data_IF_384494339997
#
_entry.id   IF_384494339997
#
_cell.length_a   1.000
_cell.length_b   1.000
_cell.length_c   1.000
_cell.angle_alpha   90.00
_cell.angle_beta   90.00
_cell.angle_gamma   90.00
#
_symmetry.space_group_name_H-M   'P 1'
#
loop_
_entity.id
_entity.type
_entity.pdbx_description
1 polymer ?
#
# COMPACT_ATOMS: atom_id res chain seq x y z
N UNK A 1 28.84 -31.22 -15.94
CA UNK A 1 27.58 -30.34 -15.05
C UNK A 1 27.45 -29.10 -16.22
N UNK A 2 26.54 -28.47 -16.46
CA UNK A 2 26.41 -27.52 -16.96
C UNK A 2 26.26 -26.42 -15.89
N UNK A 3 27.61 -25.49 -16.38
CA UNK A 3 27.83 -23.95 -14.99
C UNK A 3 26.33 -23.43 -15.28
N UNK A 4 25.80 -23.24 -14.21
CA UNK A 4 24.70 -22.51 -13.96
C UNK A 4 24.83 -21.28 -13.44
N UNK A 5 25.86 -20.32 -14.23
CA UNK A 5 25.88 -19.18 -14.33
C UNK A 5 25.29 -18.75 -14.28
N UNK A 6 24.22 -17.36 -13.32
CA UNK A 6 23.01 -16.52 -13.23
C UNK A 6 23.25 -15.79 -14.30
N UNK A 7 22.37 -15.69 -14.82
CA UNK A 7 22.44 -14.60 -16.25
C UNK A 7 22.41 -13.15 -15.65
N UNK A 8 23.20 -12.50 -15.89
CA UNK A 8 23.53 -11.28 -14.99
C UNK A 8 21.52 -9.84 -16.00
N UNK A 9 21.16 -10.58 -17.04
CA UNK A 9 19.86 -9.63 -17.71
C UNK A 9 18.79 -10.13 -17.49
N UNK A 10 18.85 -11.35 -15.89
CA UNK A 10 17.41 -11.82 -15.96
C UNK A 10 16.27 -10.13 -15.44
N UNK A 11 15.76 -10.13 -16.64
CA UNK A 11 14.30 -9.45 -16.63
C UNK A 11 13.56 -9.63 -15.72
N UNK A 12 13.04 -9.03 -14.75
CA UNK A 12 12.38 -9.61 -13.43
C UNK A 12 10.61 -9.88 -13.79
N UNK A 13 10.95 -11.14 -13.73
CA UNK A 13 9.80 -11.78 -14.34
C UNK A 13 8.19 -11.20 -14.00
N UNK A 14 7.15 -10.93 -14.96
CA UNK A 14 6.13 -10.23 -14.48
C UNK A 14 5.27 -11.34 -13.85
N UNK A 15 4.48 -10.71 -12.91
CA UNK A 15 3.12 -11.66 -12.46
C UNK A 15 2.36 -11.65 -13.41
N UNK A 16 1.41 -13.34 -12.96
CA UNK A 16 0.29 -13.67 -13.72
C UNK A 16 -0.81 -12.32 -12.98
N UNK A 17 -1.80 -11.80 -14.13
CA UNK A 17 -3.12 -11.25 -13.73
C UNK A 17 -3.64 -11.47 -12.41
N UNK A 18 -4.39 -12.77 -12.68
CA UNK A 18 -4.45 -13.24 -11.24
C UNK A 18 -3.68 -13.15 -9.56
N UNK A 19 -2.35 -13.39 -9.89
CA UNK A 19 -1.12 -12.78 -9.05
C UNK A 19 -0.76 -11.31 -8.95
N UNK A 20 -1.41 -10.42 -9.71
CA UNK A 20 -1.18 -8.97 -9.60
C UNK A 20 -2.30 -8.90 -8.47
N UNK A 21 -3.88 -9.19 -9.03
CA UNK A 21 -5.10 -9.10 -8.31
C UNK A 21 -4.73 -9.56 -6.39
N UNK A 22 -4.39 -10.85 -6.70
CA UNK A 22 -4.04 -11.38 -5.55
C UNK A 22 -3.33 -10.42 -4.26
N UNK A 23 -2.47 -10.05 -4.98
CA UNK A 23 -0.91 -8.91 -4.21
C UNK A 23 -1.32 -7.95 -4.11
N UNK A 24 -2.11 -6.77 -4.73
CA UNK A 24 -2.65 -5.94 -4.83
C UNK A 24 -3.72 -5.78 -3.57
N UNK A 25 -4.55 -6.65 -3.62
CA UNK A 25 -5.97 -6.81 -2.34
C UNK A 25 -4.79 -7.63 -0.84
N UNK A 26 -3.76 -8.00 -0.85
CA UNK A 26 -3.41 -8.47 -0.02
C UNK A 26 -2.38 -7.18 0.95
N UNK A 27 -1.89 -6.07 0.08
CA UNK A 27 -1.29 -5.03 0.21
C UNK A 27 -2.16 -4.42 1.43
N UNK A 28 -3.62 -4.17 0.46
CA UNK A 28 -4.45 -3.12 0.87
C UNK A 28 -5.02 -3.94 2.41
N UNK A 29 -5.48 -4.85 2.48
CA UNK A 29 -5.64 -5.80 3.49
C UNK A 29 -4.54 -6.24 4.32
N UNK A 30 -3.51 -6.08 4.25
CA UNK A 30 -2.33 -6.10 5.40
C UNK A 30 -2.13 -4.29 6.09
N UNK A 31 -2.08 -3.70 5.47
CA UNK A 31 -1.90 -2.36 5.72
C UNK A 31 -2.91 -2.20 7.01
N UNK A 32 -4.13 -2.93 6.98
CA UNK A 32 -5.02 -2.47 8.10
C UNK A 32 -3.96 -2.87 9.85
N UNK A 33 -3.84 -3.93 9.27
CA UNK A 33 -3.41 -4.68 10.76
C UNK A 33 -1.67 -4.47 11.09
N UNK A 34 -0.77 -4.25 9.78
CA UNK A 34 0.47 -4.32 9.74
C UNK A 34 0.75 -2.35 9.30
N UNK A 35 0.11 -1.75 9.34
CA UNK A 35 0.55 -0.26 8.86
C UNK A 35 1.41 -0.08 7.28
N UNK A 36 2.03 0.81 7.60
CA UNK A 36 2.62 1.37 5.82
C UNK A 36 3.81 0.11 5.59
N UNK A 37 3.57 -1.02 6.70
CA UNK A 37 4.51 -2.37 5.81
C UNK A 37 4.40 -3.11 4.71
N UNK A 38 3.08 -3.54 4.85
CA UNK A 38 3.05 -4.20 3.79
C UNK A 38 3.16 -3.50 2.19
N UNK A 39 2.80 -2.20 2.43
CA UNK A 39 2.91 -1.50 1.02
C UNK A 39 4.12 -0.81 0.81
N UNK A 40 5.28 -0.66 1.89
CA UNK A 40 6.30 -0.70 1.48
C UNK A 40 6.94 -2.10 1.60
N UNK A 41 6.87 -2.77 1.52
CA UNK A 41 7.34 -4.43 1.11
C UNK A 41 7.24 -4.39 -0.45
N UNK A 42 5.68 -4.44 -0.70
CA UNK A 42 5.05 -4.34 -1.86
C UNK A 42 5.62 -3.65 -3.03
N UNK A 43 5.84 -2.27 -2.51
CA UNK A 43 6.45 -1.41 -3.36
C UNK A 43 7.66 -1.72 -3.65
N UNK A 44 8.58 -2.24 -3.11
CA UNK A 44 9.84 -2.50 -3.06
C UNK A 44 10.24 -3.59 -3.58
N UNK A 45 9.34 -4.97 -3.54
CA UNK A 45 9.32 -6.16 -3.81
C UNK A 45 8.46 -6.46 -5.08
N UNK A 46 7.47 -6.39 -5.78
CA UNK A 46 6.59 -6.29 -6.31
C UNK A 46 6.64 -5.16 -7.49
N UNK A 47 6.95 -3.69 -7.54
CA UNK A 47 6.87 -2.54 -8.08
C UNK A 47 7.21 -3.40 -9.82
N UNK A 48 8.16 -3.55 -9.95
CA UNK A 48 9.01 -3.64 -11.23
C UNK A 48 8.34 -5.25 -12.06
N UNK A 49 7.13 -6.30 -11.11
CA UNK A 49 6.67 -6.94 -11.70
C UNK A 49 5.35 -7.08 -12.59
N UNK A 50 4.64 -6.31 -13.15
CA UNK A 50 3.46 -5.38 -13.50
C UNK A 50 2.75 -4.17 -12.75
N UNK A 51 2.34 -3.47 -14.25
CA UNK A 51 1.91 -2.09 -13.99
C UNK A 51 0.88 -1.87 -12.90
N UNK A 52 -0.09 -2.89 -12.51
CA UNK A 52 -1.19 -3.20 -11.92
C UNK A 52 -0.85 -3.23 -10.77
N UNK A 53 0.09 -4.07 -10.34
CA UNK A 53 1.00 -3.88 -8.51
C UNK A 53 1.16 -2.89 -8.48
N UNK A 54 2.40 -2.14 -9.89
CA UNK A 54 3.29 -0.88 -9.31
C UNK A 54 2.12 0.34 -8.81
N UNK A 55 1.07 0.54 -9.60
CA UNK A 55 0.03 1.38 -9.07
C UNK A 55 -0.61 1.14 -7.51
N UNK A 56 -0.99 0.05 -7.52
CA UNK A 56 -1.56 -0.35 -6.12
C UNK A 56 -0.86 -0.30 -5.13
N UNK A 57 0.63 -0.77 -5.05
CA UNK A 57 1.86 -0.83 -3.93
C UNK A 57 2.26 1.07 -3.61
N UNK A 58 2.02 1.56 -5.06
CA UNK A 58 2.10 3.38 -4.79
C UNK A 58 1.30 3.64 -4.38
N UNK A 59 0.04 3.45 -4.45
CA UNK A 59 -0.95 4.40 -4.01
C UNK A 59 -1.16 3.82 -2.55
N UNK A 60 -1.40 2.66 -1.71
CA UNK A 60 -0.95 2.32 -0.77
C UNK A 60 0.17 2.73 -0.05
N UNK A 61 1.24 2.43 -0.41
CA UNK A 61 2.62 3.43 0.31
C UNK A 61 1.93 4.79 0.53
N UNK A 62 1.61 5.51 -0.31
CA UNK A 62 1.56 6.90 -0.27
C UNK A 62 0.08 7.40 0.56
N UNK A 63 -0.42 6.38 1.20
CA UNK A 63 -1.84 6.73 2.01
C UNK A 63 -1.47 6.07 3.18
N UNK A 64 -0.55 4.75 3.02
CA UNK A 64 -0.59 4.56 4.74
C UNK A 64 0.83 5.17 5.01
N UNK A 65 1.77 6.53 4.58
CA UNK A 65 2.28 7.21 5.21
C UNK A 65 1.59 8.61 4.76
N UNK A 66 0.01 8.63 4.47
CA UNK A 66 -0.45 10.04 5.20
C UNK A 66 -1.13 9.33 6.30
N UNK A 67 -1.67 8.35 6.39
CA UNK A 67 -2.21 7.95 7.49
C UNK A 67 -1.44 7.94 9.06
N UNK A 68 -0.01 7.64 8.60
CA UNK A 68 1.20 7.31 9.76
C UNK A 68 1.27 8.95 10.27
N UNK A 69 1.23 10.25 9.34
CA UNK A 69 1.13 11.57 9.79
C UNK A 69 -0.04 11.82 10.80
N UNK A 70 -1.23 11.24 9.81
CA UNK A 70 -2.46 11.10 10.81
C UNK A 70 -2.26 10.78 12.41
N UNK A 71 -1.64 9.36 12.22
CA UNK A 71 -0.63 9.30 13.64
C UNK A 71 -0.40 10.27 14.48
N UNK A 72 0.76 10.67 13.95
CA UNK A 72 1.28 11.37 14.34
C UNK A 72 0.93 12.38 14.78
N UNK A 73 -0.06 13.17 14.47
CA UNK A 73 -0.92 14.57 14.57
C UNK A 73 -1.74 14.49 15.85
N UNK A 74 -2.87 12.98 15.74
CA UNK A 74 -3.73 12.85 16.51
C UNK A 74 -2.78 12.38 17.99
N UNK A 75 -1.49 11.97 18.25
CA UNK A 75 -0.92 11.74 19.78
C UNK A 75 -0.32 12.77 20.01
N UNK A 76 0.57 13.92 19.20
CA UNK A 76 0.71 15.34 19.34
C UNK A 76 -0.01 16.14 19.93
N UNK A 77 -1.72 16.09 19.55
CA UNK A 77 -3.07 16.79 19.78
C UNK A 77 -3.62 16.07 20.80
N UNK A 78 -2.96 15.09 21.67
CA UNK A 78 -3.42 14.18 23.06
C UNK A 78 -3.61 15.44 24.08
N UNK A 79 -2.62 16.09 24.26
CA UNK A 79 -2.66 16.99 25.25
C UNK A 79 -3.68 18.72 25.05
N UNK A 80 -3.86 18.73 24.33
CA UNK A 80 -5.16 19.56 24.54
C UNK A 80 -6.45 19.04 24.05
N UNK A 81 -6.93 17.41 24.88
CA UNK A 81 -7.69 16.59 24.71
C UNK A 81 -8.93 16.19 23.07
N UNK A 82 -8.35 16.66 22.33
CA UNK A 82 -8.88 16.71 20.81
C UNK A 82 -7.99 14.99 20.09
N UNK A 83 -7.00 15.04 20.26
CA UNK A 83 -6.35 14.22 19.65
C UNK A 83 -6.82 12.66 19.70
N UNK A 84 -7.69 12.19 20.61
CA UNK A 84 -8.76 10.84 20.89
C UNK A 84 -9.30 10.81 20.21
N UNK A 85 -10.37 12.41 19.53
CA UNK A 85 -11.43 11.96 17.96
C UNK A 85 -10.57 12.07 17.25
N UNK A 86 -9.12 12.92 17.32
CA UNK A 86 -8.44 12.49 15.55
C UNK A 86 -8.06 11.22 15.82
N UNK A 87 -7.39 10.00 16.60
CA UNK A 87 -7.13 8.79 16.41
C UNK A 87 -8.15 8.45 15.81
N UNK A 88 -9.22 8.53 16.40
CA UNK A 88 -10.57 7.31 15.97
C UNK A 88 -10.97 7.66 14.43
N UNK A 89 -11.06 8.76 14.06
CA UNK A 89 -11.06 9.10 12.85
C UNK A 89 -10.14 8.62 11.36
N UNK A 90 -8.61 8.18 11.97
CA UNK A 90 -7.56 7.86 11.58
C UNK A 90 -7.97 6.32 11.48
N UNK A 91 -8.19 5.52 12.42
CA UNK A 91 -8.45 4.37 12.53
C UNK A 91 -9.25 4.00 11.43
N UNK A 92 -10.57 4.71 11.77
CA UNK A 92 -12.14 4.44 10.86
C UNK A 92 -11.50 4.93 9.44
N UNK A 93 -10.86 5.98 9.06
CA UNK A 93 -10.46 6.25 7.55
C UNK A 93 -9.41 5.42 7.00
N UNK A 94 -8.67 4.83 8.06
CA UNK A 94 -7.93 4.03 7.09
C UNK A 94 -8.07 2.33 7.27
N UNK A 95 -9.16 1.72 8.28
CA UNK A 95 -10.26 0.73 7.50
C UNK A 95 -10.74 0.69 6.45
N UNK A 96 -11.63 1.82 6.25
CA UNK A 96 -12.75 1.98 5.31
C UNK A 96 -11.71 2.21 3.81
N UNK A 97 -11.12 2.91 3.89
CA UNK A 97 -10.32 3.13 2.25
C UNK A 97 -9.59 1.86 2.05
N UNK A 98 -8.78 1.62 3.06
CA UNK A 98 -7.77 -0.08 2.85
C UNK A 98 -9.33 -1.72 2.10
N UNK A 99 -10.49 -1.37 2.66
CA UNK A 99 -11.20 -2.19 2.48
C UNK A 99 -11.88 -1.78 0.98
N UNK A 100 -12.00 -0.72 0.40
CA UNK A 100 -12.71 -0.12 -0.99
C UNK A 100 -11.33 -0.51 -1.27
N UNK A 101 -10.12 -0.16 -1.33
CA UNK A 101 -9.18 -0.14 -1.99
C UNK A 101 -8.73 -1.85 -2.57
N UNK A 102 -9.12 -2.68 -1.61
CA UNK A 102 -8.59 -4.61 -1.64
C UNK A 102 -9.92 -4.62 -2.22
N UNK A 103 -11.11 -4.42 -2.09
CA UNK A 103 -12.39 -4.42 -3.36
C UNK A 103 -12.16 -3.98 -4.54
N UNK A 104 -11.81 -2.97 -4.98
CA UNK A 104 -11.05 -2.24 -6.41
C UNK A 104 -10.17 -3.06 -7.08
N UNK A 105 -9.19 -3.73 -6.01
CA UNK A 105 -8.06 -4.69 -6.62
C UNK A 105 -8.42 -6.00 -6.67
N UNK A 106 -9.27 -6.61 -5.83
CA UNK A 106 -9.69 -7.91 -6.19
C UNK A 106 -10.79 -7.91 -7.97
N UNK A 107 -11.51 -6.60 -7.93
CA UNK A 107 -12.08 -6.40 -9.55
C UNK A 107 -10.91 -6.29 -10.60
N UNK A 108 -9.99 -5.88 -10.28
CA UNK A 108 -8.65 -5.31 -11.39
C UNK A 108 -9.13 -4.18 -11.55
N UNK A 109 -9.68 -3.49 -10.98
CA UNK A 109 -9.52 -2.38 -11.15
C UNK A 109 -8.50 -1.04 -10.10
N UNK A 110 -8.36 -0.15 -10.79
CA UNK A 110 -7.19 0.45 -10.09
C UNK A 110 -7.46 1.82 -8.96
N UNK A 111 -7.01 1.77 -7.66
CA UNK A 111 -7.51 2.70 -6.61
C UNK A 111 -6.79 3.68 -6.41
N UNK A 112 -7.05 4.93 -6.21
CA UNK A 112 -6.37 6.41 -5.98
C UNK A 112 -7.16 6.10 -4.70
N UNK A 113 -6.26 6.52 -3.85
CA UNK A 113 -6.89 7.04 -2.10
C UNK A 113 -6.67 8.59 -2.53
N UNK A 114 -8.33 9.20 -2.29
CA UNK A 114 -8.49 10.44 -2.43
C UNK A 114 -8.38 11.53 -1.51
N UNK A 115 -7.44 11.33 0.12
CA UNK A 115 -6.91 12.20 0.52
C UNK A 115 -5.34 11.85 0.88
N UNK A 116 -4.80 10.75 0.28
CA UNK A 116 -3.19 10.57 0.12
C UNK A 116 -2.65 11.64 -0.37
N UNK A 117 -1.49 12.17 0.23
CA UNK A 117 -0.68 12.66 -0.29
C UNK A 117 0.31 12.09 -1.20
N UNK A 118 0.92 12.90 -2.10
CA UNK A 118 1.68 12.30 -2.70
C UNK A 118 3.09 12.19 -2.54
N UNK A 119 3.90 11.28 -1.72
CA UNK A 119 5.58 10.78 -1.45
C UNK A 119 6.36 10.45 -2.83
N UNK A 120 5.63 9.45 -3.44
CA UNK A 120 6.03 8.77 -5.10
C UNK A 120 4.98 8.73 -5.68
N UNK A 121 5.77 9.67 -6.59
CA UNK A 121 5.38 10.27 -8.27
C UNK A 121 5.49 8.56 -8.86
N UNK A 122 3.86 9.22 -10.28
CA UNK A 122 3.64 8.20 -11.42
C UNK A 122 4.38 8.21 -12.06
#
# INVERSE_FOLDING_TARGET
MSENTPNPYQTTQPLSPSDEKLWATLVHLGAIFFHFLPALIGYFLLRDRGPFIREHTRAALNFQLTVLLGYVVGLFTLWIFIGSLVLIAVVVFNIVFSIIAAIAANRGELYTYPVALTFIAS
#
